data_IF_720227591339
#
_entry.id   IF_720227591339
#
_cell.length_a   1.000
_cell.length_b   1.000
_cell.length_c   1.000
_cell.angle_alpha   90.00
_cell.angle_beta   90.00
_cell.angle_gamma   90.00
#
_symmetry.space_group_name_H-M   'P 1'
#
loop_
_entity.id
_entity.type
_entity.pdbx_description
1 polymer ?
#
# COMPACT_ATOMS: atom_id res chain seq x y z
N UNK A 1 7.66 7.22 20.27
CA UNK A 1 6.57 6.20 19.67
C UNK A 1 5.52 7.30 18.36
N UNK A 2 5.36 8.52 18.30
CA UNK A 2 4.93 9.05 17.23
C UNK A 2 5.63 9.36 16.25
N UNK A 3 7.24 9.54 16.43
CA UNK A 3 8.18 10.26 15.43
C UNK A 3 8.13 8.85 14.60
N UNK A 4 8.15 7.68 14.90
CA UNK A 4 8.70 6.31 14.32
C UNK A 4 6.93 5.74 12.99
N UNK A 5 5.87 6.44 13.93
CA UNK A 5 4.40 5.89 13.21
C UNK A 5 4.59 7.12 12.11
N UNK A 6 5.06 8.70 12.28
CA UNK A 6 4.92 9.36 11.45
C UNK A 6 5.93 8.94 10.01
N UNK A 7 7.04 8.93 10.24
CA UNK A 7 7.66 7.90 9.26
C UNK A 7 7.55 7.01 8.89
N UNK A 8 7.19 5.65 9.35
CA UNK A 8 6.61 4.94 8.79
C UNK A 8 5.19 4.75 7.84
N UNK A 9 4.58 6.02 7.98
CA UNK A 9 3.13 6.04 7.65
C UNK A 9 3.71 6.87 6.38
N UNK A 10 4.45 7.70 6.26
CA UNK A 10 4.84 8.34 5.17
C UNK A 10 5.60 7.29 4.26
N UNK A 11 6.43 6.65 4.78
CA UNK A 11 6.62 5.29 3.88
C UNK A 11 6.07 4.75 3.45
N UNK A 12 5.00 4.05 4.15
CA UNK A 12 4.17 3.41 3.53
C UNK A 12 2.60 3.58 2.35
N UNK A 13 2.77 5.26 2.78
CA UNK A 13 2.56 6.09 1.52
C UNK A 13 3.10 6.03 0.47
N UNK A 14 3.97 6.70 -0.06
CA UNK A 14 4.80 6.71 -0.61
C UNK A 14 5.26 5.35 -1.43
N UNK A 15 5.55 4.17 -0.74
CA UNK A 15 6.25 3.19 -1.23
C UNK A 15 4.98 2.00 -1.74
N UNK A 16 4.12 2.11 -1.18
CA UNK A 16 2.66 1.84 -1.30
C UNK A 16 1.79 1.68 -2.46
N UNK A 17 2.55 3.24 -2.81
CA UNK A 17 1.63 3.93 -3.97
C UNK A 17 2.85 3.21 -5.16
N UNK A 18 3.83 3.25 -4.95
CA UNK A 18 5.06 2.56 -6.23
C UNK A 18 4.72 1.26 -6.29
N UNK A 19 4.32 0.44 -5.40
CA UNK A 19 4.50 -0.73 -5.97
C UNK A 19 3.13 -1.54 -5.93
N UNK A 20 2.30 -0.44 -5.61
CA UNK A 20 0.67 -1.32 -6.71
C UNK A 20 0.25 0.06 -7.10
N UNK A 21 1.17 0.36 -7.60
CA UNK A 21 0.87 0.85 -9.42
C UNK A 21 1.03 -0.46 -10.65
N UNK A 22 -0.52 -0.96 -11.01
CA UNK A 22 -0.47 -1.55 -11.96
C UNK A 22 0.40 -1.44 -13.01
N UNK A 23 1.22 -2.20 -13.44
CA UNK A 23 2.28 -2.07 -14.52
C UNK A 23 1.56 -2.36 -16.07
N UNK A 24 0.09 -2.21 -16.25
CA UNK A 24 -0.59 -2.05 -17.17
C UNK A 24 -0.03 -3.30 -18.21
N UNK A 25 0.87 -4.24 -18.32
CA UNK A 25 0.77 -5.08 -18.88
C UNK A 25 -0.09 -6.53 -19.09
N UNK A 26 -0.80 -6.43 -20.62
CA UNK A 26 -1.13 -7.74 -20.75
C UNK A 26 -0.74 -8.63 -21.20
N UNK A 27 -1.02 -10.20 -20.74
CA UNK A 27 -0.66 -11.31 -20.87
C UNK A 27 -1.13 -11.93 -21.71
N UNK A 28 -0.97 -13.22 -22.57
CA UNK A 28 -1.67 -14.22 -23.36
C UNK A 28 -1.61 -15.26 -22.64
N UNK A 29 -2.72 -15.93 -22.05
CA UNK A 29 -2.83 -17.38 -21.73
C UNK A 29 -2.18 -18.56 -22.74
N UNK A 30 -1.49 -18.89 -22.63
CA UNK A 30 -1.01 -20.02 -23.31
C UNK A 30 -1.75 -21.31 -23.79
N UNK A 31 -2.67 -21.48 -22.94
CA UNK A 31 -3.48 -22.31 -22.45
C UNK A 31 -4.78 -22.49 -23.47
N UNK A 32 -5.52 -20.71 -23.18
CA UNK A 32 -6.76 -20.88 -23.66
C UNK A 32 -6.26 -19.49 -24.95
N UNK A 33 -5.42 -18.58 -25.01
CA UNK A 33 -5.83 -17.69 -25.73
C UNK A 33 -6.04 -16.35 -25.52
N UNK A 34 -6.81 -16.28 -23.89
CA UNK A 34 -7.10 -15.04 -23.47
C UNK A 34 -6.29 -14.23 -23.06
N UNK A 35 -7.02 -12.72 -22.85
CA UNK A 35 -5.93 -12.20 -22.63
C UNK A 35 -6.02 -11.61 -20.57
N UNK A 36 -5.39 -11.76 -19.80
CA UNK A 36 -4.82 -11.22 -18.80
C UNK A 36 -4.09 -10.23 -18.48
N UNK A 37 -4.88 -9.71 -17.58
CA UNK A 37 -4.00 -8.38 -16.43
C UNK A 37 -3.45 -8.74 -15.30
N UNK A 38 -2.36 -8.82 -14.81
CA UNK A 38 -2.10 -9.10 -13.61
C UNK A 38 -1.47 -8.05 -13.16
N UNK A 39 -2.64 -7.70 -12.24
CA UNK A 39 -2.47 -6.10 -11.38
C UNK A 39 -1.62 -6.53 -10.24
N UNK A 40 -0.51 -6.11 -9.57
CA UNK A 40 0.38 -5.97 -8.56
C UNK A 40 -0.23 -5.25 -7.51
N UNK A 41 -0.48 -6.03 -6.48
CA UNK A 41 -1.45 -6.03 -5.12
C UNK A 41 -0.76 -6.50 -3.32
N UNK A 42 0.22 -5.12 -3.68
CA UNK A 42 0.40 -5.92 -2.07
C UNK A 42 -0.20 -4.87 -0.77
N UNK A 43 -0.63 -5.68 -0.56
CA UNK A 43 -1.35 -5.28 1.02
C UNK A 43 -0.87 -5.71 2.49
N UNK A 44 -1.15 -4.89 3.78
CA UNK A 44 -1.39 -5.74 5.15
C UNK A 44 -2.16 -6.13 5.50
N UNK A 45 -2.93 -6.73 6.10
CA UNK A 45 -4.26 -7.56 6.84
C UNK A 45 -5.50 -6.84 5.79
N UNK A 46 -5.23 -7.39 4.29
CA UNK A 46 -6.36 -6.93 3.52
C UNK A 46 -6.45 -5.81 2.92
N UNK A 47 -5.75 -4.48 3.65
CA UNK A 47 -5.56 -3.17 3.08
C UNK A 47 -4.57 -2.79 2.49
N UNK A 48 -4.73 -2.30 1.35
CA UNK A 48 -3.14 -1.70 0.51
C UNK A 48 -2.45 -1.16 1.35
N UNK A 49 -1.13 -0.91 0.71
CA UNK A 49 0.06 -0.68 1.87
C UNK A 49 -0.42 0.93 1.79
N UNK A 50 -0.62 1.71 0.95
CA UNK A 50 -0.96 3.40 0.85
C UNK A 50 -1.77 3.43 1.61
N UNK A 51 -2.96 2.82 2.50
CA UNK A 51 -3.79 3.58 3.14
C UNK A 51 -2.93 3.02 4.72
N UNK A 52 -1.84 2.33 4.69
CA UNK A 52 -1.55 2.03 6.35
C UNK A 52 -0.73 4.03 6.32
N UNK A 53 -0.72 4.50 5.75
CA UNK A 53 -0.02 6.39 5.53
C UNK A 53 -1.02 6.43 6.68
N UNK A 54 -2.25 7.18 6.15
CA UNK A 54 -3.01 7.73 7.18
C UNK A 54 -3.58 7.07 7.82
N UNK A 55 -3.71 6.06 8.62
CA UNK A 55 -3.89 4.89 9.62
C UNK A 55 -2.85 5.58 10.36
N UNK A 56 -1.44 5.05 10.37
CA UNK A 56 -0.55 5.50 11.33
C UNK A 56 0.11 6.58 11.52
N UNK A 57 -0.67 7.75 10.43
CA UNK A 57 -0.78 8.82 11.10
C UNK A 57 -2.17 9.35 12.33
N UNK A 58 -2.76 8.76 12.21
CA UNK A 58 -3.91 8.89 13.00
C UNK A 58 -3.14 8.24 14.37
N UNK A 59 -2.91 6.86 14.30
CA UNK A 59 -2.07 6.75 15.69
C UNK A 59 -1.51 7.25 15.79
N UNK A 60 0.02 8.19 15.04
CA UNK A 60 0.21 8.92 15.96
C UNK A 60 -0.26 10.20 16.42
N UNK A 61 -1.06 11.02 15.84
CA UNK A 61 -1.89 12.06 16.89
C UNK A 61 -2.62 11.30 18.13
N UNK A 62 -3.22 10.44 17.70
CA UNK A 62 -3.53 9.65 19.31
C UNK A 62 -2.67 9.38 20.34
N UNK A 63 -1.07 8.89 19.82
CA UNK A 63 -0.31 8.59 20.57
C UNK A 63 0.55 10.40 20.98
N UNK A 64 0.22 11.24 20.25
CA UNK A 64 0.56 12.53 21.24
C UNK A 64 -0.42 13.12 21.98
N UNK A 65 -1.39 12.85 22.05
CA UNK A 65 -2.96 13.46 22.64
C UNK A 65 -2.88 12.81 23.72
N UNK A 66 -2.31 11.59 24.29
CA UNK A 66 -2.66 10.34 25.23
C UNK A 66 -1.14 10.68 26.24
N UNK A 67 -0.65 11.41 25.49
CA UNK A 67 0.81 11.20 26.40
C UNK A 67 0.93 12.79 27.13
#
# INVERSE_FOLDING_TARGET
MAVMFIISGVMSWYLGKYINKPDGKVYIDAETGEKVMFNKKHSLFFIKMEYWGPILGVIAIVTLITR
#
